data_IF_790363638047
#
_entry.id   IF_790363638047
#
_cell.length_a   1.000
_cell.length_b   1.000
_cell.length_c   1.000
_cell.angle_alpha   90.00
_cell.angle_beta   90.00
_cell.angle_gamma   90.00
#
_symmetry.space_group_name_H-M   'P 1'
#
loop_
_entity.id
_entity.type
_entity.pdbx_description
1 polymer ?
#
# COMPACT_ATOMS: atom_id res chain seq x y z
N UNK A 1 -17.36 -7.09 23.49
CA UNK A 1 -16.00 -6.85 23.16
C UNK A 1 -15.45 -7.48 22.20
N UNK A 2 -15.66 -8.93 22.16
CA UNK A 2 -14.34 -9.61 20.91
C UNK A 2 -14.79 -8.70 19.83
N UNK A 3 -15.58 -7.97 19.24
CA UNK A 3 -15.72 -7.38 17.58
C UNK A 3 -15.10 -5.86 17.88
N UNK A 4 -15.18 -5.07 19.08
CA UNK A 4 -13.91 -4.10 19.22
C UNK A 4 -12.57 -4.75 18.93
N UNK A 5 -12.09 -5.70 20.01
CA UNK A 5 -11.17 -6.05 20.10
C UNK A 5 -10.30 -6.08 18.41
N UNK A 6 -11.57 -7.06 17.71
CA UNK A 6 -11.04 -7.78 16.89
C UNK A 6 -10.78 -6.72 15.65
N UNK A 7 -11.82 -5.30 15.74
CA UNK A 7 -11.23 -4.17 14.92
C UNK A 7 -10.23 -3.46 15.43
N UNK A 8 -9.66 -3.63 16.25
CA UNK A 8 -8.57 -2.74 17.02
C UNK A 8 -7.18 -3.42 16.79
N UNK A 9 -6.87 -4.72 16.42
CA UNK A 9 -6.36 -5.88 15.58
C UNK A 9 -6.03 -5.67 14.19
N UNK A 10 -7.28 -5.50 13.74
CA UNK A 10 -6.96 -4.96 12.17
C UNK A 10 -5.99 -3.69 12.00
N UNK A 11 -7.39 -2.58 12.55
CA UNK A 11 -6.68 -1.39 12.81
C UNK A 11 -4.91 -1.27 12.85
N UNK A 12 -4.85 -1.87 13.48
CA UNK A 12 -3.28 -1.76 14.13
C UNK A 12 -2.15 -2.48 13.36
N UNK A 13 -2.61 -3.88 13.11
CA UNK A 13 -2.05 -4.51 11.73
C UNK A 13 -1.94 -3.54 10.35
N UNK A 14 -3.74 -3.05 9.63
CA UNK A 14 -2.88 -1.94 8.56
C UNK A 14 -2.46 -0.72 8.70
N UNK A 15 -2.30 0.07 9.97
CA UNK A 15 -1.44 0.75 10.07
C UNK A 15 0.45 0.53 10.29
N UNK A 16 0.13 -0.82 11.12
CA UNK A 16 1.89 -1.54 10.83
C UNK A 16 2.33 -1.69 9.25
N UNK A 17 1.54 -2.04 8.61
CA UNK A 17 1.33 -2.20 7.21
C UNK A 17 1.99 -0.95 6.58
N UNK A 18 1.36 0.08 6.84
CA UNK A 18 1.45 1.74 5.96
C UNK A 18 2.90 1.89 6.61
N UNK A 19 2.85 1.91 8.13
CA UNK A 19 4.27 2.61 8.42
C UNK A 19 5.37 1.46 8.01
N UNK A 20 5.46 0.52 7.71
CA UNK A 20 6.44 -0.11 6.84
C UNK A 20 7.06 0.29 5.39
N UNK A 21 5.52 0.10 4.73
CA UNK A 21 5.43 1.09 3.24
C UNK A 21 5.87 2.05 3.10
N UNK A 22 5.81 2.87 4.66
CA UNK A 22 6.43 4.62 3.99
C UNK A 22 7.72 4.36 4.67
N UNK A 23 8.52 3.63 5.52
CA UNK A 23 9.67 3.66 5.67
C UNK A 23 10.70 2.81 4.65
N UNK A 24 9.89 2.28 4.15
CA UNK A 24 10.65 1.32 2.91
C UNK A 24 10.61 2.34 1.61
N UNK A 25 9.39 3.09 1.45
CA UNK A 25 9.26 4.09 0.70
C UNK A 25 10.60 5.32 0.65
N UNK A 26 10.88 5.59 1.81
CA UNK A 26 11.95 6.46 2.49
C UNK A 26 13.19 6.01 1.85
N UNK A 27 13.29 4.84 2.28
CA UNK A 27 14.94 4.01 2.30
C UNK A 27 15.00 4.54 1.03
N UNK A 28 13.93 3.73 -0.41
CA UNK A 28 14.67 3.72 -1.13
C UNK A 28 15.04 5.01 -1.83
N UNK A 29 14.27 6.01 -1.75
CA UNK A 29 15.08 7.15 -1.79
C UNK A 29 14.71 7.62 -3.62
N UNK A 30 14.01 6.87 -4.59
CA UNK A 30 14.21 7.26 -5.92
C UNK A 30 13.68 6.46 -6.56
N UNK A 31 12.61 6.61 -7.63
CA UNK A 31 11.84 5.85 -8.36
C UNK A 31 12.16 4.34 -8.74
N UNK A 32 10.52 3.80 -7.85
CA UNK A 32 11.01 1.87 -7.87
C UNK A 32 11.40 2.15 -8.77
N UNK A 33 12.23 0.83 -9.15
CA UNK A 33 12.11 0.31 -10.70
C UNK A 33 10.78 -0.36 -10.37
N UNK A 34 10.05 -0.31 -11.48
CA UNK A 34 8.19 -0.89 -11.79
C UNK A 34 7.61 0.61 -11.82
N UNK A 35 8.04 2.01 -11.41
CA UNK A 35 7.03 2.66 -11.77
C UNK A 35 7.91 3.49 -13.43
N UNK A 36 6.72 3.08 -14.14
CA UNK A 36 7.27 3.12 -15.60
C UNK A 36 7.27 4.86 -15.53
N UNK A 37 7.78 5.43 -15.84
CA UNK A 37 8.46 6.67 -16.25
C UNK A 37 9.21 6.72 -17.75
N UNK A 38 8.14 6.92 -18.52
CA UNK A 38 8.09 7.59 -19.91
C UNK A 38 8.20 8.93 -19.98
N UNK A 39 9.99 9.25 -20.22
CA UNK A 39 9.74 10.70 -20.68
C UNK A 39 10.48 11.02 -21.96
N UNK A 40 9.36 11.71 -22.27
CA UNK A 40 9.14 12.36 -23.97
C UNK A 40 9.86 13.69 -23.76
N UNK A 41 10.44 14.28 -25.18
CA UNK A 41 10.72 15.71 -25.09
C UNK A 41 10.20 16.82 -24.18
N UNK A 42 9.05 16.50 -23.99
CA UNK A 42 8.40 17.68 -23.64
C UNK A 42 6.81 17.36 -22.56
N UNK A 43 7.08 15.74 -22.29
CA UNK A 43 6.00 15.14 -21.41
C UNK A 43 6.60 14.52 -20.24
N UNK A 44 5.94 13.85 -19.33
CA UNK A 44 6.57 12.86 -18.21
C UNK A 44 5.13 12.18 -18.33
N UNK A 45 5.26 10.56 -18.72
CA UNK A 45 3.97 9.93 -18.13
C UNK A 45 4.69 9.03 -17.16
N UNK A 46 3.61 9.02 -16.00
CA UNK A 46 4.43 8.24 -14.38
C UNK A 46 3.56 7.61 -14.08
N UNK A 47 3.74 5.82 -14.58
CA UNK A 47 2.85 5.05 -13.87
C UNK A 47 2.75 4.04 -12.87
N UNK A 48 2.46 4.86 -11.36
CA UNK A 48 2.91 4.27 -10.41
C UNK A 48 2.32 2.46 -10.00
N UNK A 49 3.48 1.72 -10.50
CA UNK A 49 2.79 0.30 -10.41
C UNK A 49 2.78 -0.22 -9.15
N UNK A 50 4.09 0.14 -8.40
CA UNK A 50 3.85 -0.76 -6.83
C UNK A 50 2.89 -0.22 -6.09
N UNK A 51 2.74 1.64 -5.64
CA UNK A 51 2.13 1.51 -5.13
C UNK A 51 0.56 1.08 -5.39
N UNK A 52 -0.06 1.08 -6.71
CA UNK A 52 -1.07 0.51 -7.20
C UNK A 52 -1.60 -1.09 -6.78
N UNK A 53 0.01 -1.79 -6.74
CA UNK A 53 -0.31 -3.39 -6.51
C UNK A 53 -0.49 -3.50 -4.82
N UNK A 54 0.20 -2.12 -4.05
CA UNK A 54 0.11 -2.60 -2.54
C UNK A 54 -1.54 -1.78 -1.98
N UNK A 55 -2.22 -1.26 -2.38
CA UNK A 55 -3.00 -0.60 -2.36
C UNK A 55 -3.95 -1.52 -2.88
N UNK A 56 -3.99 -2.65 -3.48
CA UNK A 56 -4.81 -3.76 -4.21
C UNK A 56 -4.82 -4.60 -2.97
N UNK A 57 -3.46 -4.96 -2.89
CA UNK A 57 -3.31 -5.84 -1.53
C UNK A 57 -3.27 -5.57 -0.52
N UNK A 58 -3.92 -4.24 0.28
CA UNK A 58 -4.40 -3.39 1.41
C UNK A 58 -5.92 -3.67 1.51
N UNK A 59 -6.45 -3.69 0.25
CA UNK A 59 -8.09 -3.25 0.75
C UNK A 59 -8.25 -4.77 0.15
N UNK A 60 -7.77 -5.52 -0.77
CA UNK A 60 -8.03 -7.04 -0.27
C UNK A 60 -8.03 -7.37 1.19
N UNK A 61 -6.92 -7.56 1.84
CA UNK A 61 -6.83 -7.86 3.11
C UNK A 61 -7.48 -7.18 4.11
N UNK A 62 -8.03 -6.01 3.71
CA UNK A 62 -9.55 -5.28 4.70
C UNK A 62 -10.80 -6.10 4.18
N UNK A 63 -10.72 -6.46 3.33
CA UNK A 63 -12.54 -7.02 2.49
C UNK A 63 -12.21 -8.38 3.16
N UNK A 64 -11.41 -9.18 2.79
CA UNK A 64 -11.25 -11.12 3.36
C UNK A 64 -11.35 -11.11 5.32
N UNK A 65 -10.70 -9.72 5.67
CA UNK A 65 -11.06 -10.07 7.35
C UNK A 65 -12.35 -9.59 7.49
N UNK A 66 -12.54 -8.59 7.02
CA UNK A 66 -14.60 -8.16 7.19
C UNK A 66 -15.23 -9.04 6.65
N UNK A 67 -14.91 -9.79 5.39
CA UNK A 67 -15.93 -10.83 5.31
C UNK A 67 -15.94 -12.43 5.76
N UNK A 68 -14.58 -12.43 6.36
CA UNK A 68 -14.23 -13.73 6.88
C UNK A 68 -14.80 -14.16 8.45
N UNK A 69 -16.02 -12.97 8.75
CA UNK A 69 -16.67 -13.09 9.45
C UNK A 69 -18.22 -13.38 9.65
#
# INVERSE_FOLDING_TARGET
MGTVGRLLLATGALLMVFGALLIIWDKIGWRLPGDIVVRGRNWTFYFPLATSLLLSALLTLVVWLVSRR
#
